data_IF_530872863611
#
_entry.id   IF_530872863611
#
_cell.length_a   1.000
_cell.length_b   1.000
_cell.length_c   1.000
_cell.angle_alpha   90.00
_cell.angle_beta   90.00
_cell.angle_gamma   90.00
#
_symmetry.space_group_name_H-M   'P 1'
#
loop_
_entity.id
_entity.type
_entity.pdbx_description
1 polymer ?
#
# COMPACT_ATOMS: atom_id res chain seq x y z
N UNK A 1 -9.80 35.04 12.20
CA UNK A 1 -10.03 34.37 11.50
C UNK A 1 -11.48 33.73 12.03
N UNK A 2 -12.50 33.97 11.48
CA UNK A 2 -13.32 33.30 12.25
C UNK A 2 -13.62 31.78 12.25
N UNK A 3 -13.82 31.08 12.85
CA UNK A 3 -14.11 29.63 13.58
C UNK A 3 -15.37 29.40 12.37
N UNK A 4 -15.60 28.55 11.57
CA UNK A 4 -16.53 28.19 11.28
C UNK A 4 -17.36 27.26 11.90
N UNK A 5 -18.64 27.36 12.79
CA UNK A 5 -18.88 26.59 13.59
C UNK A 5 -19.83 25.94 12.79
N UNK A 6 -19.54 24.54 12.75
CA UNK A 6 -19.95 23.58 11.71
C UNK A 6 -21.17 23.43 13.53
N UNK A 7 -22.45 23.38 13.29
CA UNK A 7 -23.80 22.99 13.90
C UNK A 7 -24.20 21.12 13.83
N UNK A 8 -23.95 20.50 14.31
CA UNK A 8 -24.11 19.01 14.15
C UNK A 8 -25.09 18.40 15.16
N UNK A 9 -26.29 18.04 14.30
CA UNK A 9 -27.01 17.13 15.69
C UNK A 9 -25.88 16.12 16.57
N UNK A 10 -26.09 15.82 17.54
CA UNK A 10 -26.00 14.63 17.88
C UNK A 10 -25.73 13.59 17.85
N UNK A 11 -26.21 12.69 16.93
CA UNK A 11 -26.05 11.92 16.10
C UNK A 11 -24.92 12.00 14.78
N UNK A 12 -24.96 13.23 14.38
CA UNK A 12 -24.08 13.50 13.22
C UNK A 12 -22.63 13.63 13.94
N UNK A 13 -22.93 14.21 15.00
CA UNK A 13 -21.54 14.73 16.13
C UNK A 13 -21.05 13.27 16.14
N UNK A 14 -21.48 12.52 16.82
CA UNK A 14 -21.33 11.00 16.84
C UNK A 14 -20.24 10.44 15.87
N UNK A 15 -21.32 10.10 14.59
CA UNK A 15 -20.75 9.65 13.18
C UNK A 15 -19.15 10.35 13.10
N UNK A 16 -19.19 11.42 13.34
CA UNK A 16 -17.89 11.91 12.67
C UNK A 16 -16.54 12.12 13.47
N UNK A 17 -16.99 11.66 14.76
CA UNK A 17 -16.04 11.13 15.93
C UNK A 17 -15.50 10.01 15.81
N UNK A 18 -16.85 9.12 15.11
CA UNK A 18 -16.72 7.68 15.01
C UNK A 18 -15.60 7.52 13.72
N UNK A 19 -15.89 8.15 12.52
CA UNK A 19 -15.21 8.63 11.15
C UNK A 19 -13.63 8.98 11.64
N UNK A 20 -13.71 9.58 12.56
CA UNK A 20 -12.16 10.63 12.79
C UNK A 20 -11.27 9.41 13.73
N UNK A 21 -11.86 8.50 14.59
CA UNK A 21 -11.23 7.75 15.23
C UNK A 21 -10.86 6.47 14.51
N UNK A 22 -11.75 5.97 13.37
CA UNK A 22 -11.78 5.13 12.71
C UNK A 22 -10.54 5.33 11.67
N UNK A 23 -9.92 6.89 11.39
CA UNK A 23 -8.79 6.72 10.36
C UNK A 23 -8.22 6.66 11.63
N UNK A 24 -8.16 7.39 12.79
CA UNK A 24 -6.51 7.66 13.15
C UNK A 24 -6.52 5.66 13.78
N UNK A 25 -7.08 5.36 13.99
CA UNK A 25 -6.79 3.66 14.53
C UNK A 25 -6.63 3.06 13.11
N UNK A 26 -6.66 3.24 12.06
CA UNK A 26 -5.97 2.61 10.39
C UNK A 26 -4.80 3.23 10.51
N UNK A 27 -4.37 4.88 10.53
CA UNK A 27 -3.06 5.17 11.30
C UNK A 27 -2.47 4.52 11.75
N UNK A 28 -2.73 4.34 12.83
CA UNK A 28 -1.65 3.68 13.53
C UNK A 28 -1.20 2.24 13.70
N UNK A 29 -1.94 1.61 13.25
CA UNK A 29 -1.95 -0.03 12.03
C UNK A 29 -1.05 0.21 11.50
N UNK A 30 -1.44 0.96 10.36
CA UNK A 30 -0.53 1.34 9.27
C UNK A 30 1.07 1.42 9.72
N UNK A 31 1.15 2.61 10.53
CA UNK A 31 2.61 2.96 11.08
C UNK A 31 3.48 2.16 11.43
N UNK A 32 2.62 0.89 12.29
CA UNK A 32 3.40 0.39 12.71
C UNK A 32 3.73 -0.97 11.66
N UNK A 33 2.80 -1.16 10.76
CA UNK A 33 3.66 -1.94 9.59
C UNK A 33 4.84 -1.50 9.11
N UNK A 34 4.39 -0.11 8.78
CA UNK A 34 5.18 0.64 7.60
C UNK A 34 7.31 0.53 8.87
N UNK A 35 6.72 0.41 9.79
CA UNK A 35 8.03 0.26 11.10
C UNK A 35 8.71 -0.76 10.93
N UNK A 36 7.90 -2.10 11.05
CA UNK A 36 8.09 -3.22 10.58
C UNK A 36 8.82 -3.88 9.33
N UNK A 37 8.42 -3.35 8.15
CA UNK A 37 8.60 -3.40 7.08
C UNK A 37 9.95 -2.15 6.76
N UNK A 38 9.94 -1.47 6.96
CA UNK A 38 11.52 -0.26 7.10
C UNK A 38 12.70 -1.19 7.96
N UNK A 39 12.03 -1.98 8.97
CA UNK A 39 13.82 -2.78 9.73
C UNK A 39 14.04 -3.90 8.89
N UNK A 40 13.35 -4.38 8.21
CA UNK A 40 13.60 -5.38 6.77
C UNK A 40 14.02 -4.59 4.80
N UNK A 41 14.19 -3.66 5.23
CA UNK A 41 14.68 -2.44 4.40
C UNK A 41 13.47 -2.23 3.47
N UNK A 42 12.39 -2.60 3.70
CA UNK A 42 11.14 -2.78 2.27
C UNK A 42 10.31 -1.64 3.09
N UNK A 43 9.61 -1.58 1.72
CA UNK A 43 8.03 -0.25 1.68
C UNK A 43 7.42 -1.49 1.95
N UNK A 44 5.64 -0.96 2.16
CA UNK A 44 4.88 -1.56 1.94
C UNK A 44 4.38 -2.13 0.37
N UNK A 45 4.92 -1.12 -0.43
CA UNK A 45 4.32 -2.03 -1.77
C UNK A 45 5.53 -2.55 -2.21
N UNK A 46 6.76 -2.76 -1.77
CA UNK A 46 7.24 -4.04 -1.92
C UNK A 46 7.17 -5.31 -1.61
N UNK A 47 6.86 -4.97 -0.11
CA UNK A 47 6.39 -6.68 0.11
C UNK A 47 5.09 -6.95 0.01
N UNK A 48 4.26 -5.73 -0.33
CA UNK A 48 2.74 -6.29 -1.28
C UNK A 48 3.05 -7.09 -2.74
N UNK A 49 4.19 -6.87 -3.15
CA UNK A 49 4.63 -7.26 -4.14
C UNK A 49 5.33 -8.95 -3.96
N UNK A 50 6.02 -8.95 -3.41
CA UNK A 50 6.19 -10.02 -2.39
C UNK A 50 5.27 -10.94 -2.23
N UNK A 51 4.43 -10.39 -1.65
CA UNK A 51 3.08 -11.45 -1.21
C UNK A 51 2.73 -11.73 -2.34
N UNK A 52 2.65 -10.97 -3.30
CA UNK A 52 1.69 -11.55 -4.50
C UNK A 52 2.83 -12.62 -5.09
N UNK A 53 3.59 -12.08 -5.72
CA UNK A 53 4.80 -13.37 -6.32
C UNK A 53 4.47 -14.67 -5.08
N UNK A 54 4.62 -14.75 -3.77
CA UNK A 54 4.82 -15.93 -3.16
C UNK A 54 3.30 -16.96 -2.96
N UNK A 55 2.10 -15.82 -3.23
CA UNK A 55 1.21 -16.42 -3.67
C UNK A 55 0.40 -17.43 -4.70
N UNK A 56 1.11 -16.04 -5.73
CA UNK A 56 0.24 -16.32 -7.08
C UNK A 56 1.40 -17.00 -8.10
N UNK A 57 2.85 -16.77 -7.70
CA UNK A 57 4.01 -17.58 -8.40
C UNK A 57 4.34 -15.92 -9.30
N UNK A 58 4.72 -16.39 -10.54
CA UNK A 58 5.21 -15.32 -11.31
C UNK A 58 4.21 -14.71 -12.13
N UNK A 59 4.93 -13.82 -12.02
CA UNK A 59 3.22 -13.13 -12.64
C UNK A 59 3.90 -11.65 -13.58
N UNK A 60 2.91 -10.85 -14.45
CA UNK A 60 3.57 -10.18 -15.16
C UNK A 60 3.69 -8.62 -14.49
N UNK A 61 4.24 -7.75 -14.68
CA UNK A 61 4.13 -6.22 -14.16
C UNK A 61 2.36 -5.73 -14.50
N UNK A 62 2.28 -5.78 -14.99
CA UNK A 62 0.41 -5.54 -15.65
C UNK A 62 -0.14 -6.54 -14.42
N UNK A 63 -0.28 -7.45 -14.40
CA UNK A 63 -0.84 -8.22 -13.34
C UNK A 63 -0.62 -8.13 -12.14
N UNK A 64 0.50 -7.91 -11.74
CA UNK A 64 1.27 -7.42 -10.22
C UNK A 64 0.41 -5.76 -10.02
N UNK A 65 0.18 -5.09 -10.71
CA UNK A 65 -0.20 -3.57 -10.92
C UNK A 65 -1.70 -3.84 -10.54
N UNK A 66 -2.63 -4.58 -11.00
CA UNK A 66 -4.17 -4.87 -10.93
C UNK A 66 -3.82 -5.47 -9.53
N UNK A 67 -3.10 -6.00 -9.10
CA UNK A 67 -3.25 -6.98 -8.11
C UNK A 67 -3.01 -6.06 -6.75
N UNK A 68 -2.42 -5.48 -6.91
CA UNK A 68 -1.94 -4.27 -5.68
C UNK A 68 -2.85 -4.10 -5.18
N UNK A 69 -2.79 -3.20 -3.86
CA UNK A 69 -4.26 -2.68 -3.14
C UNK A 69 -3.82 -1.24 -2.67
N UNK A 70 -2.77 -1.39 -3.48
CA UNK A 70 -2.23 0.61 -3.00
C UNK A 70 -2.76 1.46 -4.50
N UNK A 71 -2.27 2.50 -4.54
CA UNK A 71 -2.61 3.00 -5.26
C UNK A 71 -1.28 2.93 -7.06
N UNK A 72 -1.78 2.59 -7.57
CA UNK A 72 -1.08 2.51 -8.85
C UNK A 72 0.87 3.09 -9.52
N UNK A 73 1.12 3.75 -8.69
CA UNK A 73 2.49 4.49 -8.35
C UNK A 73 3.62 4.13 -8.27
N UNK A 74 3.83 3.95 -9.73
CA UNK A 74 5.77 3.49 -9.81
C UNK A 74 5.76 1.94 -9.67
N UNK A 75 4.45 1.08 -10.01
CA UNK A 75 5.20 -0.53 -9.67
C UNK A 75 6.40 -1.00 -10.17
N UNK A 76 7.22 -0.04 -11.69
CA UNK A 76 7.89 -0.64 -12.08
C UNK A 76 9.01 -0.02 -11.18
N UNK A 77 9.25 0.67 -10.60
CA UNK A 77 10.01 1.12 -9.50
C UNK A 77 10.63 0.30 -8.04
N UNK A 78 9.24 0.13 -7.66
CA UNK A 78 9.29 -1.19 -6.52
C UNK A 78 9.64 -2.56 -6.63
N UNK A 79 9.43 -3.26 -8.29
CA UNK A 79 9.89 -4.02 -8.91
C UNK A 79 11.97 -3.92 -9.30
N UNK A 80 11.79 -3.02 -9.72
CA UNK A 80 13.60 -2.36 -9.98
C UNK A 80 14.60 -2.34 -8.54
N UNK A 81 13.58 -2.34 -7.36
CA UNK A 81 14.32 -1.91 -6.03
C UNK A 81 14.28 -3.39 -5.54
N UNK A 82 13.22 -4.28 -5.99
CA UNK A 82 13.39 -5.54 -5.40
C UNK A 82 14.48 -6.27 -6.03
N UNK A 83 14.37 -6.12 -7.29
CA UNK A 83 15.15 -6.97 -8.01
C UNK A 83 16.75 -6.47 -7.80
N UNK A 84 16.97 -5.10 -7.48
CA UNK A 84 18.35 -4.74 -7.10
C UNK A 84 19.00 -5.18 -5.57
N UNK A 85 17.91 -6.15 -4.53
CA UNK A 85 18.07 -6.57 -3.40
C UNK A 85 18.16 -7.86 -3.76
N UNK A 86 17.81 -8.39 -4.45
CA UNK A 86 18.42 -9.87 -4.88
C UNK A 86 16.97 -10.85 -4.46
N UNK A 87 15.85 -10.07 -4.29
CA UNK A 87 14.54 -10.52 -3.56
C UNK A 87 13.61 -10.99 -4.51
N UNK A 88 13.29 -10.55 -5.91
CA UNK A 88 12.71 -11.08 -7.03
C UNK A 88 13.86 -11.42 -8.57
N UNK A 89 13.78 -11.94 -9.59
CA UNK A 89 14.41 -11.95 -10.75
C UNK A 89 13.03 -11.55 -11.87
N UNK A 90 13.94 -11.06 -12.85
CA UNK A 90 12.96 -10.05 -13.63
C UNK A 90 13.80 -10.96 -15.00
N UNK A 91 12.04 -11.10 -15.97
CA UNK A 91 13.25 -11.75 -17.21
C UNK A 91 12.00 -11.70 -18.43
N UNK A 92 12.11 -10.92 -19.51
CA UNK A 92 11.73 -10.80 -20.80
C UNK A 92 10.83 -12.13 -21.06
N UNK A 93 9.13 -12.11 -21.58
CA UNK A 93 8.64 -13.02 -21.67
C UNK A 93 8.95 -13.24 -23.16
N UNK A 94 9.08 -14.87 -23.62
CA UNK A 94 9.86 -14.90 -25.13
C UNK A 94 8.56 -14.83 -25.88
N UNK A 95 7.42 -14.30 -25.16
CA UNK A 95 6.36 -14.13 -26.36
C UNK A 95 5.64 -12.58 -26.31
N UNK A 96 6.15 -11.77 -25.54
CA UNK A 96 5.64 -10.37 -25.06
C UNK A 96 6.73 -10.13 -26.48
N UNK A 97 5.54 -9.05 -27.16
CA UNK A 97 5.91 -8.52 -28.86
C UNK A 97 6.05 -6.93 -29.04
#
# INVERSE_FOLDING_TARGET
MKKRRIDLSNRQDAVLRAFVEMGRSFMSIRNAESREFESLGLTVGQFSVLEILTHQGEQSIGAITKLLFSTPGNVTVLIKNLESKDLIEVFSDPNDK
#
